data_IF_963122606848
#
_entry.id   IF_963122606848
#
_cell.length_a   1.000
_cell.length_b   1.000
_cell.length_c   1.000
_cell.angle_alpha   90.00
_cell.angle_beta   90.00
_cell.angle_gamma   90.00
#
_symmetry.space_group_name_H-M   'P 1'
#
loop_
_entity.id
_entity.type
_entity.pdbx_description
1 polymer ?
#
# COMPACT_ATOMS: atom_id res chain seq x y z
N UNK A 1 7.23 -10.99 11.60
CA UNK A 1 6.70 -11.48 10.76
C UNK A 1 6.05 -11.28 9.73
N UNK A 2 5.57 -11.74 8.56
CA UNK A 2 4.92 -11.12 7.71
C UNK A 2 3.59 -10.53 7.37
N UNK A 3 2.69 -9.77 7.48
CA UNK A 3 1.51 -9.80 8.37
C UNK A 3 0.27 -11.30 6.88
N UNK A 4 -0.32 -11.14 7.39
CA UNK A 4 -1.64 -12.26 6.62
C UNK A 4 -2.49 -11.09 6.00
N UNK A 5 -3.13 -11.22 4.88
CA UNK A 5 -3.93 -10.57 4.34
C UNK A 5 -5.03 -11.68 3.18
N UNK A 6 -6.27 -11.45 3.79
CA UNK A 6 -7.13 -12.38 3.25
C UNK A 6 -7.56 -11.99 1.67
N UNK A 7 -7.05 -12.39 0.62
CA UNK A 7 -7.68 -12.26 -0.46
C UNK A 7 -9.44 -12.42 -0.73
N UNK A 8 -9.64 -11.55 -1.39
CA UNK A 8 -11.43 -12.31 -2.59
C UNK A 8 -10.85 -11.16 -3.82
N UNK A 9 -11.17 -12.83 -4.44
CA UNK A 9 -11.51 -12.72 -6.17
C UNK A 9 -12.98 -12.89 -6.49
N UNK A 10 -13.63 -11.60 -7.10
CA UNK A 10 -14.53 -12.07 -7.72
C UNK A 10 -14.86 -12.59 -9.18
N UNK A 11 -15.40 -13.77 -9.73
CA UNK A 11 -14.92 -13.77 -11.18
C UNK A 11 -15.47 -12.52 -11.65
N UNK A 12 -14.83 -12.53 -13.37
CA UNK A 12 -15.42 -11.93 -14.11
C UNK A 12 -15.27 -9.70 -13.06
N UNK A 13 -14.24 -9.97 -12.44
CA UNK A 13 -13.67 -8.54 -12.09
C UNK A 13 -12.64 -8.48 -11.82
N UNK A 14 -11.82 -7.07 -12.64
CA UNK A 14 -10.48 -6.88 -12.32
C UNK A 14 -10.24 -6.85 -11.02
N UNK A 15 -8.83 -7.41 -10.74
CA UNK A 15 -8.24 -6.77 -9.39
C UNK A 15 -7.09 -6.32 -9.48
N UNK A 16 -7.09 -5.41 -8.72
CA UNK A 16 -6.00 -4.22 -8.58
C UNK A 16 -5.72 -4.55 -7.20
N UNK A 17 -4.15 -4.79 -6.41
CA UNK A 17 -3.95 -4.27 -4.84
C UNK A 17 -2.90 -4.34 -5.05
N UNK A 18 -2.35 -3.43 -4.97
CA UNK A 18 -1.23 -2.70 -4.06
C UNK A 18 -0.49 -2.61 -2.75
N UNK A 19 0.53 -3.08 -2.63
CA UNK A 19 1.02 -3.62 -0.97
C UNK A 19 2.63 -2.66 -1.29
N UNK A 20 2.26 -1.21 -0.49
CA UNK A 20 3.09 -0.61 -0.22
C UNK A 20 4.57 -1.02 0.68
N UNK A 21 6.03 -0.85 -0.01
CA UNK A 21 7.00 -1.79 1.07
C UNK A 21 7.57 -0.84 1.33
N UNK A 22 7.86 -0.73 3.00
CA UNK A 22 8.44 -0.06 4.07
C UNK A 22 9.66 -0.89 4.74
N UNK A 23 10.01 -0.18 5.50
CA UNK A 23 11.43 -0.18 6.27
C UNK A 23 10.64 0.06 7.81
N UNK A 24 11.23 -0.61 8.91
CA UNK A 24 10.94 -0.77 10.26
C UNK A 24 10.95 0.98 10.50
N UNK A 25 12.11 1.48 10.03
CA UNK A 25 12.50 2.78 10.19
C UNK A 25 11.46 3.62 10.06
N UNK A 26 11.08 4.79 11.29
CA UNK A 26 10.45 5.65 10.94
C UNK A 26 11.15 7.42 10.80
N UNK A 27 10.87 7.78 9.52
CA UNK A 27 11.09 9.37 9.43
C UNK A 27 10.12 10.63 10.02
N UNK A 28 10.77 11.37 10.63
CA UNK A 28 9.90 12.64 11.05
C UNK A 28 10.59 13.74 10.68
N UNK A 29 9.26 14.44 9.58
CA UNK A 29 9.25 15.22 8.90
C UNK A 29 8.64 16.72 9.37
N UNK A 30 8.85 17.81 9.78
CA UNK A 30 8.50 19.05 10.76
C UNK A 30 7.55 19.37 9.76
N UNK A 31 6.27 19.72 10.03
CA UNK A 31 5.03 20.76 9.21
C UNK A 31 5.47 22.22 9.51
N UNK A 32 5.94 22.92 8.79
CA UNK A 32 6.15 24.22 8.08
C UNK A 32 4.57 24.92 7.98
N UNK A 33 3.68 24.28 7.40
CA UNK A 33 2.50 25.52 7.15
C UNK A 33 1.39 24.25 7.69
N UNK A 34 0.13 24.96 7.59
CA UNK A 34 -0.99 24.12 7.26
C UNK A 34 -1.75 25.26 7.49
N UNK A 35 -2.64 25.96 6.02
CA UNK A 35 -3.51 26.89 5.39
C UNK A 35 -5.06 26.01 6.12
N UNK A 36 -5.72 26.91 6.71
CA UNK A 36 -6.94 27.03 6.80
C UNK A 36 -8.24 26.33 5.88
N UNK A 37 -7.92 25.42 5.68
CA UNK A 37 -8.37 25.04 4.31
C UNK A 37 -9.84 23.48 4.37
N UNK A 38 -10.29 23.10 3.66
CA UNK A 38 -10.52 21.57 2.90
C UNK A 38 -10.38 21.40 1.50
N UNK A 39 -9.85 20.05 1.45
CA UNK A 39 -8.68 19.50 2.27
C UNK A 39 -7.84 19.90 3.11
N UNK A 40 -7.37 19.53 3.71
CA UNK A 40 -6.49 19.88 4.49
C UNK A 40 -4.98 19.98 4.38
N UNK A 41 -3.91 20.52 3.73
CA UNK A 41 -2.15 19.80 3.27
C UNK A 41 -1.75 20.88 4.37
N UNK A 42 -0.35 20.10 4.08
CA UNK A 42 0.18 20.22 4.96
C UNK A 42 1.67 20.82 4.27
N UNK A 43 2.42 21.79 4.30
CA UNK A 43 3.84 21.96 4.13
C UNK A 43 4.86 21.05 5.01
N UNK A 44 5.69 20.51 4.06
CA UNK A 44 7.07 19.71 4.97
C UNK A 44 8.06 19.91 3.92
N UNK A 45 9.28 20.65 3.90
CA UNK A 45 10.00 20.67 2.57
C UNK A 45 10.64 19.19 2.35
N UNK A 46 10.52 18.58 1.34
CA UNK A 46 11.42 17.52 1.00
C UNK A 46 11.09 16.21 1.68
N UNK A 47 9.54 16.56 1.79
CA UNK A 47 8.91 15.32 2.64
C UNK A 47 8.98 13.54 2.41
N UNK A 48 9.24 13.29 1.18
CA UNK A 48 10.03 12.15 0.44
C UNK A 48 8.45 11.15 0.45
N UNK A 49 7.73 11.52 1.37
CA UNK A 49 6.22 10.48 1.31
C UNK A 49 5.51 10.30 -0.03
N UNK A 50 5.05 9.27 -0.41
CA UNK A 50 5.02 8.68 -2.04
C UNK A 50 3.54 9.32 -2.03
N UNK A 51 2.63 8.78 -2.72
CA UNK A 51 1.12 9.17 -3.11
C UNK A 51 0.64 8.12 -2.04
N UNK A 52 -0.37 8.24 -1.61
CA UNK A 52 -1.53 7.50 -0.44
C UNK A 52 -0.33 6.60 0.22
N UNK A 53 0.36 7.25 0.90
CA UNK A 53 1.34 6.34 1.50
C UNK A 53 0.70 6.94 3.56
N UNK A 54 0.68 5.72 4.41
CA UNK A 54 -0.02 6.29 5.82
C UNK A 54 0.86 7.04 6.13
N UNK A 55 0.72 7.92 6.66
CA UNK A 55 1.47 8.68 8.05
C UNK A 55 0.39 9.21 9.31
N UNK A 56 1.20 9.65 10.24
CA UNK A 56 0.66 10.08 11.16
C UNK A 56 0.91 11.25 11.49
N UNK A 57 0.58 12.13 12.40
CA UNK A 57 0.85 13.38 12.44
C UNK A 57 0.96 13.45 14.18
N UNK A 58 1.65 14.10 14.85
CA UNK A 58 2.09 14.06 16.20
C UNK A 58 2.81 15.38 16.71
N UNK A 59 2.56 15.49 17.78
CA UNK A 59 3.07 16.68 18.54
C UNK A 59 2.84 18.56 18.05
N UNK A 60 1.53 18.09 17.38
CA UNK A 60 0.99 19.85 17.38
C UNK A 60 -0.05 19.81 18.21
N UNK A 61 0.44 21.21 18.62
CA UNK A 61 -0.09 21.97 20.11
C UNK A 61 -1.35 22.82 19.40
N UNK A 62 -1.42 23.13 18.40
CA UNK A 62 -2.44 23.96 17.72
C UNK A 62 -2.82 23.68 16.24
N UNK A 63 -3.88 23.74 15.13
CA UNK A 63 -4.72 22.86 16.04
C UNK A 63 -4.45 21.71 16.31
N UNK A 64 -4.81 21.37 17.57
CA UNK A 64 -4.69 19.98 18.33
C UNK A 64 -4.91 18.69 17.52
N UNK A 65 -6.75 18.80 17.00
CA UNK A 65 -7.60 18.16 16.08
C UNK A 65 -6.48 17.82 14.93
N UNK A 66 -5.29 18.07 14.29
CA UNK A 66 -4.67 17.64 13.16
C UNK A 66 -3.63 16.34 13.58
N UNK A 67 -3.83 16.42 15.14
CA UNK A 67 -2.85 15.15 15.27
C UNK A 67 -3.71 13.64 15.23
N UNK A 68 -2.58 12.71 14.85
CA UNK A 68 -3.44 11.92 14.18
C UNK A 68 -3.82 10.77 15.79
N UNK A 69 -5.51 9.71 15.81
CA UNK A 69 -5.13 9.16 17.23
C UNK A 69 -3.93 8.06 17.32
N UNK A 70 -3.78 7.34 18.35
CA UNK A 70 -3.20 6.33 18.24
C UNK A 70 -3.60 5.20 17.74
N UNK A 71 -2.94 4.47 16.96
CA UNK A 71 -3.19 2.83 16.23
C UNK A 71 -3.73 3.59 14.89
N UNK A 72 -3.65 4.64 14.51
CA UNK A 72 -4.24 5.21 13.52
C UNK A 72 -3.40 5.73 12.31
N UNK A 73 -3.66 6.04 10.73
CA UNK A 73 -2.55 6.73 10.12
C UNK A 73 -3.91 7.03 8.81
N UNK A 74 -3.08 7.96 8.43
CA UNK A 74 -3.93 8.78 7.05
C UNK A 74 -3.19 8.30 5.68
N UNK A 75 -3.83 8.08 5.11
CA UNK A 75 -3.28 7.94 3.58
C UNK A 75 -2.93 9.72 2.82
N UNK A 76 -1.77 10.12 2.90
CA UNK A 76 -1.27 11.53 2.36
C UNK A 76 -1.23 10.88 1.06
N UNK A 77 -2.33 12.57 0.31
CA UNK A 77 -1.88 12.77 -0.92
C UNK A 77 -0.89 13.66 -1.53
N UNK A 78 0.61 12.98 -2.35
CA UNK A 78 1.10 13.95 -2.67
C UNK A 78 0.90 14.96 -3.78
N UNK A 79 0.92 16.21 -3.24
CA UNK A 79 0.81 17.64 -4.28
C UNK A 79 2.03 17.90 -4.47
N UNK A 80 3.24 17.92 -4.31
CA UNK A 80 4.34 17.91 -5.11
C UNK A 80 5.77 17.67 -4.06
N UNK A 81 7.05 18.36 -4.11
CA UNK A 81 7.91 17.32 -2.97
C UNK A 81 8.11 18.08 -1.83
N UNK A 82 6.86 19.35 -1.65
CA UNK A 82 6.96 19.97 -0.49
C UNK A 82 5.55 19.97 0.22
N UNK A 83 4.64 19.75 -0.23
CA UNK A 83 2.92 19.85 0.25
C UNK A 83 2.60 18.15 -0.17
N UNK A 84 2.00 17.75 0.87
CA UNK A 84 0.74 16.86 1.27
C UNK A 84 -0.79 17.26 0.98
N UNK A 85 -1.74 16.38 0.51
CA UNK A 85 -3.12 16.89 1.29
C UNK A 85 -3.57 15.80 2.03
N UNK A 86 -4.06 15.87 2.83
CA UNK A 86 -4.77 15.12 3.76
C UNK A 86 -6.28 15.29 3.39
N UNK A 87 -6.94 13.87 2.39
CA UNK A 87 -8.04 14.53 1.38
C UNK A 87 -9.23 13.91 2.96
N UNK A 88 -9.31 13.05 3.71
CA UNK A 88 -10.23 13.08 4.69
C UNK A 88 -10.82 14.26 6.02
N UNK A 89 -9.27 14.96 6.07
CA UNK A 89 -9.47 16.45 6.65
C UNK A 89 -10.13 17.45 6.45
N UNK A 90 -11.15 17.92 7.44
CA UNK A 90 -11.53 19.43 7.21
C UNK A 90 -10.87 20.77 8.49
N UNK A 91 -9.79 21.05 7.66
CA UNK A 91 -9.61 22.34 8.31
C UNK A 91 -9.81 23.66 8.60
N UNK A 92 -11.06 23.49 7.59
CA UNK A 92 -11.41 24.97 7.35
C UNK A 92 -11.65 25.96 8.83
N UNK A 93 -12.24 25.51 9.95
CA UNK A 93 -12.37 26.08 10.74
C UNK A 93 -11.63 26.08 11.91
N UNK A 94 -10.19 25.32 11.82
CA UNK A 94 -9.18 25.36 12.75
C UNK A 94 -8.29 26.20 13.01
N UNK A 95 -7.86 26.65 13.96
CA UNK A 95 -6.92 27.48 14.53
C UNK A 95 -5.91 26.94 13.60
N UNK A 96 -4.90 28.45 13.55
CA UNK A 96 -3.54 28.68 12.37
C UNK A 96 -2.72 27.57 13.38
N UNK A 97 -1.69 27.13 12.61
CA UNK A 97 -0.83 26.11 13.03
C UNK A 97 0.32 27.00 13.54
N UNK A 98 0.20 26.95 15.07
CA UNK A 98 1.46 27.14 15.94
C UNK A 98 2.38 26.34 15.74
N UNK A 99 3.88 26.95 15.91
CA UNK A 99 5.34 25.93 15.53
C UNK A 99 5.00 24.99 16.30
N UNK A 100 5.57 23.75 15.83
CA UNK A 100 5.61 22.37 16.19
C UNK A 100 5.11 21.71 15.29
N UNK A 101 4.85 20.57 15.57
CA UNK A 101 3.83 19.23 14.52
C UNK A 101 5.09 18.61 13.44
N UNK A 102 4.64 17.42 13.76
CA UNK A 102 5.66 16.02 12.72
C UNK A 102 4.80 15.72 11.91
N UNK A 103 5.36 14.94 10.85
CA UNK A 103 4.87 13.58 9.97
C UNK A 103 5.73 12.84 10.46
N UNK A 104 4.77 11.24 10.70
CA UNK A 104 5.49 10.51 11.24
C UNK A 104 5.09 9.36 9.78
N UNK A 105 5.88 8.32 9.42
CA UNK A 105 5.71 7.48 8.90
C UNK A 105 7.09 6.61 8.39
N UNK A 106 6.92 5.38 7.39
CA UNK A 106 7.87 4.60 7.46
C UNK A 106 8.30 4.61 6.36
N UNK A 107 9.74 4.31 6.56
CA UNK A 107 11.00 4.74 5.30
C UNK A 107 9.94 4.28 3.97
N UNK A 108 9.95 4.76 2.56
CA UNK A 108 9.62 3.52 1.45
C UNK A 108 10.76 3.25 1.18
N UNK A 109 11.06 1.90 0.86
CA UNK A 109 11.68 1.06 0.45
C UNK A 109 12.36 1.42 -1.27
N UNK A 110 13.95 1.97 -1.39
CA UNK A 110 13.86 1.68 -3.27
C UNK A 110 13.37 0.47 -4.20
N UNK A 111 12.51 0.41 -4.64
CA UNK A 111 12.57 -0.62 -5.42
C UNK A 111 13.04 -0.97 -6.63
N UNK A 112 13.93 0.27 -7.10
CA UNK A 112 14.81 0.37 -8.39
C UNK A 112 16.02 -1.61 -8.62
N UNK A 113 15.36 -2.50 -9.49
CA UNK A 113 15.58 -3.69 -9.40
C UNK A 113 15.11 -4.66 -9.18
N UNK A 114 14.46 -4.76 -7.87
CA UNK A 114 13.55 -5.16 -7.21
C UNK A 114 12.14 -6.31 -8.48
N UNK A 115 12.20 -7.78 -7.88
CA UNK A 115 11.24 -8.53 -8.39
C UNK A 115 9.90 -8.53 -7.54
N UNK A 116 8.89 -9.08 -7.59
CA UNK A 116 7.98 -9.84 -6.50
C UNK A 116 7.20 -10.99 -7.25
N UNK A 117 6.55 -11.90 -6.76
CA UNK A 117 5.88 -13.50 -6.93
C UNK A 117 4.71 -13.67 -6.19
N UNK A 118 4.07 -13.68 -6.40
CA UNK A 118 3.01 -14.58 -5.65
C UNK A 118 2.30 -15.99 -6.24
N UNK A 119 2.20 -16.83 -5.16
CA UNK A 119 1.23 -18.29 -5.91
C UNK A 119 0.29 -18.45 -5.01
N UNK A 120 -0.70 -18.93 -5.27
CA UNK A 120 -2.14 -19.83 -4.54
C UNK A 120 -1.90 -21.01 -5.29
N UNK A 121 -2.36 -21.96 -3.46
CA UNK A 121 -2.60 -23.23 -3.99
C UNK A 121 -3.36 -23.73 -2.78
N UNK A 122 -3.76 -25.42 -3.12
CA UNK A 122 -5.07 -25.23 -2.78
C UNK A 122 -4.67 -25.43 -1.11
N UNK A 123 -4.10 -25.91 -0.28
CA UNK A 123 -3.48 -25.77 0.90
C UNK A 123 -2.09 -25.50 1.05
N UNK A 124 -1.11 -25.35 2.03
CA UNK A 124 0.43 -25.14 2.36
C UNK A 124 0.94 -26.50 2.01
N UNK A 125 1.68 -26.18 1.19
CA UNK A 125 2.75 -27.67 0.53
C UNK A 125 1.89 -28.42 -0.88
N UNK A 126 0.33 -27.46 -1.27
CA UNK A 126 -0.09 -28.23 -2.18
C UNK A 126 0.07 -27.93 -3.33
N UNK A 127 -1.27 -28.13 -4.32
CA UNK A 127 -0.82 -27.85 -5.63
C UNK A 127 -1.01 -26.20 -6.43
N UNK A 128 -0.32 -25.91 -7.09
CA UNK A 128 -0.11 -24.75 -7.56
C UNK A 128 -1.28 -24.59 -8.29
N UNK A 129 -1.93 -23.58 -8.15
CA UNK A 129 -3.38 -22.85 -8.30
C UNK A 129 -3.43 -22.06 -9.43
N UNK A 130 -2.51 -20.65 -8.85
CA UNK A 130 -2.15 -19.46 -9.68
C UNK A 130 -1.10 -18.78 -9.21
N UNK A 131 -0.87 -18.14 -10.27
CA UNK A 131 0.75 -17.35 -10.46
C UNK A 131 0.58 -15.58 -10.49
N UNK A 132 1.05 -15.17 -10.00
CA UNK A 132 1.95 -13.65 -10.13
C UNK A 132 2.68 -13.74 -10.36
N UNK A 133 3.75 -12.75 -11.28
CA UNK A 133 5.06 -12.50 -11.13
C UNK A 133 5.39 -11.16 -11.96
N UNK A 134 6.18 -10.53 -11.46
CA UNK A 134 6.69 -8.93 -12.38
C UNK A 134 7.46 -9.78 -13.61
N UNK A 135 8.23 -11.18 -13.57
CA UNK A 135 9.18 -11.19 -14.63
C UNK A 135 8.29 -11.65 -15.47
N UNK A 136 7.34 -11.25 -16.94
CA UNK A 136 7.09 -11.75 -17.50
C UNK A 136 7.83 -13.19 -18.36
N UNK A 137 9.22 -13.31 -18.48
CA UNK A 137 9.68 -14.49 -18.90
C UNK A 137 9.00 -15.46 -17.80
N UNK A 138 8.61 -15.47 -16.92
CA UNK A 138 8.61 -16.28 -15.28
C UNK A 138 6.81 -17.35 -16.43
N UNK A 139 6.36 -16.77 -17.29
CA UNK A 139 4.75 -16.82 -17.57
C UNK A 139 3.98 -16.87 -16.98
N UNK A 140 3.88 -16.07 -15.83
CA UNK A 140 2.75 -16.34 -14.73
C UNK A 140 1.34 -15.85 -15.58
N UNK A 141 0.08 -16.77 -14.65
CA UNK A 141 -1.01 -16.70 -14.79
C UNK A 141 -1.46 -14.95 -14.86
N UNK A 142 -1.05 -13.97 -14.28
CA UNK A 142 -1.00 -12.42 -14.32
C UNK A 142 0.26 -11.81 -13.91
N UNK A 143 0.08 -10.81 -13.99
CA UNK A 143 1.43 -9.99 -13.84
C UNK A 143 1.42 -8.80 -12.40
N UNK A 144 2.49 -9.02 -11.75
CA UNK A 144 2.69 -7.90 -10.82
C UNK A 144 3.56 -6.87 -11.28
N UNK A 145 3.19 -5.38 -11.28
CA UNK A 145 3.69 -3.82 -11.40
C UNK A 145 4.79 -3.65 -10.05
N UNK A 146 6.13 -3.68 -10.65
CA UNK A 146 7.20 -3.17 -9.66
C UNK A 146 6.96 -1.34 -9.51
N UNK A 147 6.12 -0.86 -8.88
CA UNK A 147 6.09 0.73 -8.62
C UNK A 147 6.75 1.58 -8.49
N UNK A 148 7.66 1.92 -8.62
CA UNK A 148 8.62 2.73 -7.89
C UNK A 148 8.27 4.31 -7.52
N UNK A 149 7.49 4.61 -7.93
CA UNK A 149 6.63 6.17 -7.82
C UNK A 149 5.65 5.65 -6.31
N UNK A 150 5.15 4.73 -6.23
CA UNK A 150 4.36 4.10 -5.49
C UNK A 150 4.93 3.67 -3.90
N UNK A 151 5.97 3.18 -4.52
CA UNK A 151 7.23 2.42 -3.32
C UNK A 151 6.13 1.02 -3.63
N UNK A 152 5.63 0.53 -4.72
CA UNK A 152 4.65 -0.64 -3.78
C UNK A 152 4.20 -1.74 -5.09
N UNK A 153 4.27 -2.88 -4.55
CA UNK A 153 4.10 -3.87 -5.48
C UNK A 153 2.44 -4.04 -5.85
N UNK A 154 2.46 -4.64 -7.22
CA UNK A 154 0.84 -4.19 -7.55
C UNK A 154 0.47 -5.33 -8.36
N UNK A 155 -0.24 -6.09 -7.65
CA UNK A 155 -0.98 -7.33 -8.24
C UNK A 155 -2.13 -7.17 -9.29
N UNK A 156 -2.32 -7.35 -10.63
CA UNK A 156 -3.09 -7.09 -11.63
C UNK A 156 -3.67 -9.09 -12.35
N UNK A 157 -5.44 -8.24 -11.87
CA UNK A 157 -5.81 -9.54 -12.51
C UNK A 157 -7.13 -9.46 -13.48
N UNK A 158 -7.17 -9.41 -14.35
CA UNK A 158 -7.94 -8.98 -15.31
C UNK A 158 -9.33 -9.93 -14.99
N UNK A 159 -10.48 -8.75 -15.50
CA UNK A 159 -12.00 -9.45 -15.14
C UNK A 159 -11.75 -11.61 -15.99
N UNK A 160 -10.87 -11.57 -17.47
CA UNK A 160 -11.15 -12.69 -18.40
C UNK A 160 -10.35 -13.51 -17.80
N UNK A 161 -9.17 -13.22 -16.90
CA UNK A 161 -8.05 -14.23 -16.07
C UNK A 161 -9.28 -14.50 -15.06
N UNK A 162 -9.84 -13.31 -14.56
CA UNK A 162 -10.20 -13.93 -12.94
C UNK A 162 -12.02 -14.68 -13.40
N UNK A 163 -12.49 -14.58 -13.95
CA UNK A 163 -13.50 -15.51 -14.75
C UNK A 163 -12.78 -16.86 -14.91
N UNK A 164 -11.73 -16.94 -15.56
CA UNK A 164 -11.60 -18.61 -15.56
C UNK A 164 -10.68 -19.03 -14.34
N UNK A 165 -11.03 -18.68 -13.50
CA UNK A 165 -10.67 -19.68 -12.39
C UNK A 165 -11.51 -20.35 -11.76
N UNK A 166 -11.20 -21.53 -11.81
CA UNK A 166 -11.73 -23.08 -11.71
C UNK A 166 -12.03 -23.42 -10.28
N UNK A 167 -11.01 -22.98 -9.08
CA UNK A 167 -11.65 -23.29 -8.02
C UNK A 167 -12.15 -22.30 -7.02
N UNK A 168 -12.32 -22.31 -5.60
CA UNK A 168 -13.42 -21.55 -4.94
C UNK A 168 -12.25 -20.69 -3.61
N UNK A 169 -11.50 -21.79 -3.41
CA UNK A 169 -10.42 -21.02 -2.11
C UNK A 169 -9.06 -21.86 -2.19
N UNK A 170 -8.09 -21.33 -1.97
CA UNK A 170 -6.52 -21.70 -1.26
C UNK A 170 -5.76 -21.17 -0.25
N UNK A 171 -4.72 -21.00 -0.14
CA UNK A 171 -3.76 -20.03 0.58
C UNK A 171 -2.90 -19.60 -0.48
N UNK A 172 -2.31 -18.45 0.10
CA UNK A 172 -1.70 -17.69 -1.19
C UNK A 172 -0.82 -16.74 -0.32
N UNK A 173 0.35 -16.35 -0.73
CA UNK A 173 1.70 -15.51 -0.42
C UNK A 173 2.18 -14.36 -1.31
N UNK A 174 3.00 -13.46 -0.96
CA UNK A 174 3.95 -13.03 -1.78
C UNK A 174 5.19 -12.61 -1.24
N UNK A 175 5.59 -12.78 -2.34
CA UNK A 175 7.31 -12.33 -1.78
C UNK A 175 8.10 -11.19 -3.09
N UNK A 176 9.24 -10.76 -2.12
CA UNK A 176 9.89 -9.44 -2.87
C UNK A 176 11.09 -10.25 -3.02
N UNK A 177 11.92 -10.07 -4.07
CA UNK A 177 13.31 -10.56 -4.05
C UNK A 177 13.77 -8.78 -4.66
N UNK A 178 14.80 -9.02 -3.74
CA UNK A 178 16.22 -7.75 -4.07
C UNK A 178 17.01 -7.70 -5.21
N UNK A 179 17.85 -6.92 -5.63
CA UNK A 179 18.69 -7.11 -7.01
C UNK A 179 19.90 -8.04 -6.23
N UNK A 180 20.20 -8.27 -5.32
CA UNK A 180 20.88 -9.67 -4.81
C UNK A 180 20.77 -11.14 -4.67
N UNK A 181 19.32 -11.21 -4.99
CA UNK A 181 18.57 -12.21 -5.09
C UNK A 181 17.78 -12.96 -3.42
N UNK A 182 17.66 -12.04 -2.48
CA UNK A 182 17.49 -12.45 -1.37
C UNK A 182 16.20 -12.24 -1.57
N UNK A 183 14.98 -13.25 -1.15
CA UNK A 183 14.13 -13.23 -0.38
C UNK A 183 13.48 -12.56 0.76
N UNK A 184 12.19 -12.16 0.35
CA UNK A 184 11.41 -11.22 1.48
C UNK A 184 10.03 -11.58 1.40
N UNK A 185 9.82 -12.44 2.90
CA UNK A 185 8.04 -12.69 2.56
C UNK A 185 7.40 -11.14 3.21
N UNK A 186 6.56 -11.13 1.86
CA UNK A 186 5.81 -10.07 2.22
C UNK A 186 4.68 -9.80 2.40
N UNK A 187 3.70 -10.87 2.32
CA UNK A 187 2.20 -11.65 2.81
C UNK A 187 2.89 -12.61 3.26
N UNK A 188 2.27 -12.82 4.65
CA UNK A 188 2.38 -14.29 5.36
C UNK A 188 1.06 -15.30 4.54
N UNK A 189 1.50 -16.83 4.87
CA UNK A 189 0.61 -17.56 4.36
C UNK A 189 -0.74 -17.17 4.38
N UNK A 190 -1.69 -16.09 3.76
CA UNK A 190 -2.93 -16.18 4.16
C UNK A 190 -4.03 -16.93 3.43
N UNK A 191 -5.14 -16.84 3.52
CA UNK A 191 -6.44 -17.59 2.89
C UNK A 191 -6.71 -16.63 1.47
N UNK A 192 -7.11 -16.96 0.75
CA UNK A 192 -7.56 -16.54 -0.79
C UNK A 192 -9.24 -17.25 -0.98
N UNK A 193 -10.40 -16.47 -1.35
CA UNK A 193 -11.63 -17.02 -1.51
C UNK A 193 -12.01 -16.71 -3.62
N UNK A 194 -12.43 -17.32 -4.06
CA UNK A 194 -12.81 -17.04 -5.07
C UNK A 194 -14.36 -16.69 -5.19
N UNK A 195 -15.23 -15.97 -5.78
CA UNK A 195 -16.44 -15.82 -5.58
C UNK A 195 -17.24 -15.78 -6.67
N UNK A 196 -18.52 -16.35 -7.05
CA UNK A 196 -18.96 -15.93 -8.11
C UNK A 196 -19.46 -14.71 -8.29
N UNK A 197 -19.62 -13.78 -9.68
CA UNK A 197 -20.41 -12.30 -9.54
C UNK A 197 -21.85 -12.93 -8.53
N UNK A 198 -22.55 -11.95 -8.17
CA UNK A 198 -23.96 -11.80 -7.63
C UNK A 198 -24.24 -10.51 -8.66
N UNK A 199 -24.67 -11.68 -9.61
CA UNK A 199 -25.87 -10.91 -10.02
C UNK A 199 -27.43 -10.49 -9.54
N UNK A 200 -27.55 -9.00 -9.74
CA UNK A 200 -28.68 -8.65 -9.00
C UNK A 200 -29.98 -8.54 -9.94
#
# INVERSE_FOLDING_TARGET
>A
MAPEVELTIVRGKTLELAFQYADEELLYRPITSMPSKAPVRLGSATHGIPDGWPVRIESVSSPAELNTPEGESIAAKRVDADTIELNSENGSTWRSLSAGGVLVFNTPVELAGWQARAAVRDRVGGTLQFTWDSNALNTPDALITVDLAAHAFVLHMSADQAAALTWSKGVWELEAIDPTGRVYQVIGVSKVMVSSEVVI
#
